data_IF_446211572710
#
_entry.id   IF_446211572710
#
_cell.length_a   1.000
_cell.length_b   1.000
_cell.length_c   1.000
_cell.angle_alpha   90.00
_cell.angle_beta   90.00
_cell.angle_gamma   90.00
#
_symmetry.space_group_name_H-M   'P 1'
#
loop_
_entity.id
_entity.type
_entity.pdbx_description
1 polymer ?
#
# COMPACT_ATOMS: atom_id res chain seq x y z
N UNK A 1 -16.64 -14.35 -9.39
CA UNK A 1 -16.47 -15.40 -8.35
C UNK A 1 -15.57 -14.43 -6.75
N UNK A 2 -16.38 -14.55 -6.02
CA UNK A 2 -15.85 -14.17 -4.69
C UNK A 2 -14.97 -15.81 -4.70
N UNK A 3 -13.44 -15.37 -3.97
CA UNK A 3 -13.32 -16.60 -3.25
C UNK A 3 -13.14 -16.51 -2.29
N UNK A 4 -14.02 -16.80 -1.16
CA UNK A 4 -13.81 -16.76 0.40
C UNK A 4 -12.76 -18.12 0.68
N UNK A 5 -12.16 -18.40 1.23
CA UNK A 5 -10.94 -19.27 1.76
C UNK A 5 -10.30 -18.91 2.53
N UNK A 6 -10.38 -19.42 3.73
CA UNK A 6 -10.15 -19.23 5.31
C UNK A 6 -8.10 -19.22 5.37
N UNK A 7 -8.19 -18.23 5.80
CA UNK A 7 -7.10 -18.09 7.41
C UNK A 7 -7.26 -16.27 7.64
N UNK A 8 -6.54 -16.20 8.98
CA UNK A 8 -7.21 -14.65 9.20
C UNK A 8 -6.31 -13.39 8.63
N UNK A 9 -5.83 -13.24 7.31
CA UNK A 9 -5.06 -12.02 7.29
C UNK A 9 -5.75 -12.04 5.60
N UNK A 10 -6.49 -11.38 5.02
CA UNK A 10 -7.15 -10.97 3.70
C UNK A 10 -6.25 -9.78 2.94
N UNK A 11 -5.94 -9.96 2.12
CA UNK A 11 -5.20 -8.94 1.12
C UNK A 11 -6.83 -8.01 0.98
N UNK A 12 -7.01 -6.47 1.33
CA UNK A 12 -8.22 -5.59 1.27
C UNK A 12 -8.90 -5.76 0.08
N UNK A 13 -8.27 -5.83 -1.37
CA UNK A 13 -8.43 -6.65 -2.47
C UNK A 13 -7.79 -7.54 -3.42
N UNK A 14 -8.36 -8.70 -3.77
CA UNK A 14 -7.59 -9.52 -4.37
C UNK A 14 -8.52 -9.67 -5.58
N UNK A 15 -7.00 -9.64 -6.97
CA UNK A 15 -7.25 -9.42 -8.59
C UNK A 15 -6.49 -11.39 -9.35
N UNK A 16 -7.36 -11.65 -9.95
CA UNK A 16 -7.03 -12.92 -10.13
C UNK A 16 -7.02 -12.97 -12.30
N UNK A 17 -5.72 -13.31 -12.49
CA UNK A 17 -5.77 -13.09 -14.03
C UNK A 17 -5.22 -14.25 -14.67
N UNK A 18 -6.14 -15.36 -14.70
CA UNK A 18 -5.61 -16.96 -15.14
C UNK A 18 -5.22 -17.66 -13.77
N UNK A 19 -3.73 -18.08 -13.27
CA UNK A 19 -3.99 -18.89 -12.13
C UNK A 19 -2.40 -17.99 -11.12
N UNK A 20 -2.29 -16.53 -11.97
CA UNK A 20 -2.37 -15.48 -11.20
C UNK A 20 -2.80 -14.64 -10.10
N UNK A 21 -2.86 -14.88 -9.15
CA UNK A 21 -3.34 -13.79 -7.92
C UNK A 21 -2.28 -12.22 -7.18
N UNK A 22 -3.00 -11.78 -7.56
CA UNK A 22 -2.46 -10.60 -7.30
C UNK A 22 -3.27 -9.70 -6.30
N UNK A 23 -2.43 -10.02 -5.33
CA UNK A 23 -3.45 -8.95 -3.81
C UNK A 23 -2.84 -7.92 -3.93
N UNK A 24 -4.05 -6.96 -3.44
CA UNK A 24 -3.87 -5.47 -3.45
C UNK A 24 -4.14 -5.08 -1.65
N UNK A 25 -2.62 -4.73 -0.91
CA UNK A 25 -3.02 -3.82 0.15
C UNK A 25 -3.17 -2.62 0.29
N UNK A 26 -4.28 -1.98 1.35
CA UNK A 26 -4.74 -0.43 1.20
C UNK A 26 -4.82 0.19 2.63
N UNK A 27 -3.83 1.07 2.08
CA UNK A 27 -3.83 1.90 3.61
C UNK A 27 -3.92 3.49 3.43
N UNK A 28 -4.81 4.23 4.37
CA UNK A 28 -5.18 5.51 4.25
C UNK A 28 -3.50 6.20 4.55
N UNK A 29 -3.52 7.45 4.13
CA UNK A 29 -2.38 7.99 4.53
C UNK A 29 -2.32 8.04 6.55
N UNK A 30 -3.18 7.61 7.20
CA UNK A 30 -3.17 8.02 8.51
C UNK A 30 -2.50 6.42 9.15
N UNK A 31 -2.76 5.39 8.45
CA UNK A 31 -2.65 4.32 9.04
C UNK A 31 -1.10 4.32 9.49
N UNK A 32 -1.22 3.06 10.90
CA UNK A 32 -0.36 3.14 11.95
C UNK A 32 0.89 2.55 11.21
N UNK A 33 0.58 1.46 9.93
CA UNK A 33 1.32 0.34 9.29
C UNK A 33 2.29 1.40 8.12
N UNK A 34 1.64 2.75 7.77
CA UNK A 34 2.03 2.98 6.46
C UNK A 34 3.45 2.77 5.82
N UNK A 35 4.43 3.00 6.36
CA UNK A 35 5.46 3.03 6.52
C UNK A 35 6.06 1.79 6.71
N UNK A 36 5.32 0.50 6.50
CA UNK A 36 5.99 -0.68 6.92
C UNK A 36 4.92 -2.07 6.13
N UNK A 37 4.03 -1.46 5.96
CA UNK A 37 2.86 -2.64 5.01
C UNK A 37 3.30 -2.94 3.95
N UNK A 38 3.99 -2.33 3.36
CA UNK A 38 4.52 -2.94 1.98
C UNK A 38 5.73 -3.98 2.16
N UNK A 39 6.36 -4.06 3.14
CA UNK A 39 7.26 -5.16 3.43
C UNK A 39 7.09 -6.40 4.72
N UNK A 40 5.93 -5.60 5.02
CA UNK A 40 5.55 -6.14 6.82
C UNK A 40 4.33 -7.10 6.36
N UNK A 41 3.37 -6.70 5.54
CA UNK A 41 1.78 -7.71 5.21
C UNK A 41 1.56 -8.02 4.02
N UNK A 42 2.17 -7.36 3.01
CA UNK A 42 2.00 -8.43 1.57
C UNK A 42 3.22 -9.52 1.83
N UNK A 43 4.96 -9.16 2.41
CA UNK A 43 5.84 -10.27 2.20
C UNK A 43 4.63 -11.26 2.99
N UNK A 44 4.16 -11.17 4.48
CA UNK A 44 3.59 -12.09 5.16
C UNK A 44 2.46 -12.94 4.34
N UNK A 45 1.36 -12.13 3.55
CA UNK A 45 1.08 -13.30 2.67
C UNK A 45 1.30 -13.88 1.69
N UNK A 46 2.24 -13.55 0.93
CA UNK A 46 3.21 -14.60 -0.13
C UNK A 46 3.53 -15.25 0.64
N UNK A 47 4.17 -15.67 1.65
CA UNK A 47 4.73 -16.52 2.22
C UNK A 47 3.86 -17.76 1.79
N UNK A 48 2.44 -17.89 2.01
CA UNK A 48 1.79 -19.11 2.12
C UNK A 48 1.12 -19.56 0.07
N UNK A 49 1.10 -18.50 -0.75
CA UNK A 49 0.35 -18.17 -1.78
C UNK A 49 1.76 -18.02 -3.14
N UNK A 50 1.71 -19.82 -3.38
CA UNK A 50 3.05 -19.47 -4.89
C UNK A 50 2.35 -19.13 -6.05
N UNK A 51 1.51 -18.78 -6.05
CA UNK A 51 0.67 -18.40 -7.82
C UNK A 51 0.80 -17.01 -7.66
N UNK A 52 1.45 -16.53 -6.68
CA UNK A 52 1.72 -14.68 -6.90
C UNK A 52 2.87 -14.61 -7.17
N UNK A 53 3.47 -15.28 -7.58
CA UNK A 53 5.03 -15.17 -7.47
C UNK A 53 5.86 -14.26 -6.16
N UNK A 54 5.50 -13.76 -5.49
CA UNK A 54 5.79 -12.92 -4.65
C UNK A 54 5.37 -11.49 -4.88
N UNK A 55 4.39 -11.41 -6.21
CA UNK A 55 4.32 -9.96 -6.47
C UNK A 55 2.50 -9.32 -6.11
N UNK A 56 2.80 -7.38 -6.13
CA UNK A 56 1.25 -7.26 -5.02
C UNK A 56 1.14 -5.87 -5.60
N UNK A 57 0.53 -5.47 -5.49
CA UNK A 57 0.01 -3.58 -5.02
C UNK A 57 0.19 -3.24 -3.70
N UNK A 58 0.61 -2.24 -3.43
CA UNK A 58 0.74 -1.17 -2.29
C UNK A 58 0.02 -0.34 -2.44
N UNK A 59 -1.51 0.10 -2.06
CA UNK A 59 -2.27 0.94 -3.01
C UNK A 59 -2.09 2.11 -1.44
N UNK A 60 -1.55 2.68 -1.45
CA UNK A 60 -2.25 4.19 -0.19
C UNK A 60 -2.53 5.59 -1.04
N UNK A 61 -4.18 5.65 0.01
CA UNK A 61 -5.16 6.79 -0.36
C UNK A 61 -4.58 8.06 0.52
N UNK A 62 -4.08 9.27 -0.51
CA UNK A 62 -3.78 10.26 0.01
C UNK A 62 -4.98 11.34 -0.37
N UNK A 63 -5.18 11.67 0.79
CA UNK A 63 -6.28 12.39 0.67
C UNK A 63 -5.28 14.37 0.70
N UNK A 64 -4.41 14.75 0.66
CA UNK A 64 -3.53 15.75 1.09
C UNK A 64 -3.22 16.32 2.00
N UNK A 65 -2.49 17.24 2.41
CA UNK A 65 -1.90 18.43 3.94
C UNK A 65 -3.39 18.24 4.96
N UNK A 66 -3.13 17.33 5.75
CA UNK A 66 -4.47 17.25 6.69
C UNK A 66 -3.74 17.42 8.12
N UNK A 67 -4.73 17.80 9.18
CA UNK A 67 -4.19 18.30 10.28
C UNK A 67 -4.94 17.69 11.55
N UNK A 68 -5.74 16.67 10.87
CA UNK A 68 -6.94 15.57 11.87
C UNK A 68 -6.84 14.64 11.61
N UNK A 69 -7.25 13.92 12.54
CA UNK A 69 -7.13 12.21 12.60
C UNK A 69 -6.90 11.79 11.43
N UNK A 70 -6.88 12.23 10.17
CA UNK A 70 -6.50 11.41 9.03
C UNK A 70 -5.20 12.40 8.60
N UNK A 71 -4.61 12.63 8.92
CA UNK A 71 -3.07 13.67 8.77
C UNK A 71 -2.38 12.27 8.82
N UNK A 72 -1.41 12.68 7.67
CA UNK A 72 -0.33 11.63 7.43
C UNK A 72 0.30 11.14 8.66
N UNK A 73 0.59 9.59 8.72
CA UNK A 73 1.35 8.94 9.48
C UNK A 73 2.89 9.50 9.31
N UNK A 74 3.35 10.00 10.69
CA UNK A 74 4.59 10.00 11.09
C UNK A 74 5.80 9.31 10.55
N UNK A 75 6.88 9.17 9.69
CA UNK A 75 7.76 8.20 10.02
C UNK A 75 8.47 8.21 11.19
N UNK A 76 8.46 9.21 12.15
CA UNK A 76 9.81 9.57 13.54
C UNK A 76 9.93 10.77 13.58
N UNK A 77 10.55 11.22 14.90
CA UNK A 77 10.54 12.54 15.09
C UNK A 77 12.18 12.70 14.38
N UNK A 78 12.48 13.96 13.75
CA UNK A 78 12.91 14.45 12.29
C UNK A 78 13.51 13.85 11.51
N UNK A 79 12.40 13.43 10.89
CA UNK A 79 12.65 12.64 9.67
C UNK A 79 11.55 13.54 9.01
N UNK A 80 11.65 14.07 7.58
CA UNK A 80 10.95 14.96 6.73
C UNK A 80 9.47 14.09 6.28
N UNK A 81 8.52 14.61 5.73
CA UNK A 81 7.09 14.04 5.51
C UNK A 81 6.66 14.58 4.47
N UNK A 82 6.83 13.66 3.48
CA UNK A 82 5.85 14.21 1.80
C UNK A 82 4.82 15.40 2.33
N UNK A 83 4.99 16.23 0.75
CA UNK A 83 3.87 17.34 0.95
C UNK A 83 3.00 17.05 0.13
N UNK A 84 3.24 16.11 -0.88
CA UNK A 84 2.80 15.49 -2.38
C UNK A 84 2.41 14.09 -2.35
N UNK A 85 1.45 13.45 -3.03
CA UNK A 85 1.42 12.60 -3.08
C UNK A 85 2.69 11.58 -3.84
N UNK A 86 3.21 12.52 -5.01
CA UNK A 86 4.14 11.86 -5.43
C UNK A 86 5.57 11.34 -4.61
N UNK A 87 6.06 12.34 -3.61
CA UNK A 87 7.10 12.53 -2.60
C UNK A 87 6.74 11.25 -1.90
N UNK A 88 5.25 10.91 -1.53
CA UNK A 88 4.77 9.89 -0.68
C UNK A 88 5.33 8.61 -1.46
N UNK A 89 5.07 8.55 -2.48
CA UNK A 89 5.27 7.06 -3.39
C UNK A 89 6.63 7.24 -3.43
N UNK A 90 7.74 8.16 -3.72
CA UNK A 90 9.25 7.79 -3.87
C UNK A 90 9.57 7.81 -2.22
N UNK A 91 9.15 8.25 -1.28
CA UNK A 91 9.80 8.04 0.06
C UNK A 91 9.43 6.40 0.66
N UNK A 92 8.04 6.05 -0.02
CA UNK A 92 7.55 4.40 0.21
C UNK A 92 8.27 3.45 -0.30
N UNK A 93 8.75 3.89 -1.60
CA UNK A 93 9.53 2.96 -2.29
C UNK A 93 11.09 2.93 -1.90
N UNK A 94 11.75 4.21 -1.26
CA UNK A 94 12.96 4.06 -0.45
C UNK A 94 13.01 3.40 0.52
N UNK A 95 11.66 3.14 1.28
CA UNK A 95 11.75 2.59 2.55
C UNK A 95 11.57 1.13 2.55
N UNK A 96 11.16 0.52 1.26
CA UNK A 96 10.32 -0.65 0.97
C UNK A 96 11.59 -1.51 0.12
N UNK A 97 12.20 -2.69 1.00
CA UNK A 97 12.99 -3.74 0.03
C UNK A 97 11.97 -4.21 -1.29
N UNK A 98 10.67 -4.86 -0.97
CA UNK A 98 9.93 -5.62 -1.98
C UNK A 98 9.76 -4.59 -2.94
N UNK A 99 9.40 -3.29 -2.62
CA UNK A 99 9.53 -2.30 -4.25
C UNK A 99 10.26 -2.01 -4.84
N UNK A 100 12.00 -2.00 -4.11
CA UNK A 100 13.07 -1.60 -4.31
C UNK A 100 13.23 -3.20 -5.73
N UNK A 101 12.94 -4.25 -5.20
CA UNK A 101 13.08 -5.58 -6.03
C UNK A 101 12.35 -5.46 -7.12
N UNK A 102 11.31 -4.95 -6.95
CA UNK A 102 10.30 -5.01 -8.24
C UNK A 102 9.04 -6.27 -7.85
N UNK A 103 8.74 -6.40 -6.70
CA UNK A 103 7.94 -7.36 -6.12
C UNK A 103 6.44 -6.45 -5.57
N UNK A 104 6.61 -5.63 -5.02
CA UNK A 104 5.75 -4.68 -5.07
C UNK A 104 5.47 -3.07 -5.58
N UNK A 105 4.48 -3.34 -6.49
CA UNK A 105 4.39 -1.90 -6.96
C UNK A 105 3.52 -1.10 -5.93
N UNK A 106 4.07 0.07 -5.61
CA UNK A 106 3.43 1.09 -4.68
C UNK A 106 2.55 2.01 -5.73
N UNK A 107 1.85 1.77 -5.38
CA UNK A 107 0.48 3.09 -6.11
C UNK A 107 0.31 3.90 -4.71
N UNK A 108 -0.03 5.19 -5.18
CA UNK A 108 -0.27 6.72 -4.13
C UNK A 108 -1.64 7.23 -5.12
N UNK A 109 -2.53 7.03 -4.78
CA UNK A 109 -3.95 7.69 -5.46
C UNK A 109 -4.02 8.81 -4.62
N UNK A 110 -4.02 10.05 -5.28
CA UNK A 110 -4.25 11.57 -5.12
C UNK A 110 -5.77 11.74 -5.10
N UNK A 111 -6.30 11.45 -4.00
CA UNK A 111 -8.13 11.68 -3.44
C UNK A 111 -8.04 13.02 -3.69
N UNK A 112 -7.16 13.66 -3.05
CA UNK A 112 -7.21 15.37 -2.90
C UNK A 112 -7.53 16.07 -4.60
N UNK A 113 -6.79 15.72 -5.35
CA UNK A 113 -6.97 16.10 -6.84
C UNK A 113 -8.49 15.51 -7.48
N UNK A 114 -8.50 14.29 -7.42
CA UNK A 114 -9.97 13.81 -7.94
C UNK A 114 -10.96 14.58 -7.17
N UNK A 115 -11.08 15.06 -6.26
CA UNK A 115 -12.23 15.41 -5.88
C UNK A 115 -12.17 17.04 -6.31
N UNK A 116 -11.78 17.84 -6.52
CA UNK A 116 -11.70 18.49 -7.84
C UNK A 116 -12.54 18.66 -9.05
N UNK A 117 -11.93 17.34 -9.41
CA UNK A 117 -12.82 16.77 -11.03
C UNK A 117 -13.76 16.59 -10.95
N UNK A 118 -14.58 16.27 -9.85
CA UNK A 118 -16.10 15.99 -10.23
C UNK A 118 -17.04 17.16 -9.59
#
# INVERSE_FOLDING_TARGET
>A
MEVHEADDKEADIGCTIGQLRLPIEVKGQWHPELWTGADNQLNKLYAQDWRAEGRGIYLVLWFGLRTDNKKLKSRGKGKLNPTTADQLKEMLIESSQAAKSGQIEIVVLDIERLIYKI
#
